data_IF_389854865235
#
_entry.id   IF_389854865235
#
_cell.length_a   1.000
_cell.length_b   1.000
_cell.length_c   1.000
_cell.angle_alpha   90.00
_cell.angle_beta   90.00
_cell.angle_gamma   90.00
#
_symmetry.space_group_name_H-M   'P 1'
#
loop_
_entity.id
_entity.type
_entity.pdbx_description
1 polymer ?
#
# COMPACT_ATOMS: atom_id res chain seq x y z
N UNK A 1 -3.33 -12.49 17.62
CA UNK A 1 -2.29 -13.18 16.47
C UNK A 1 -1.97 -11.59 15.80
N UNK A 2 -0.66 -11.07 16.25
CA UNK A 2 -0.31 -9.92 15.77
C UNK A 2 1.18 -10.00 16.15
N UNK A 3 1.42 -11.38 16.15
CA UNK A 3 2.86 -11.40 16.55
C UNK A 3 3.95 -12.24 15.56
N UNK A 4 4.85 -11.70 14.28
CA UNK A 4 4.98 -12.62 13.23
C UNK A 4 4.68 -11.88 12.29
N UNK A 5 4.66 -10.96 11.88
CA UNK A 5 4.53 -10.79 10.39
C UNK A 5 6.15 -10.96 9.94
N UNK A 6 6.85 -11.72 9.57
CA UNK A 6 8.34 -11.49 9.66
C UNK A 6 8.49 -10.27 8.26
N UNK A 7 9.75 -9.88 7.80
CA UNK A 7 9.78 -8.74 6.85
C UNK A 7 9.90 -9.06 5.29
N UNK A 8 9.89 -10.40 5.40
CA UNK A 8 9.67 -11.24 3.90
C UNK A 8 8.59 -10.92 3.56
N UNK A 9 7.29 -11.32 4.41
CA UNK A 9 5.98 -10.71 4.05
C UNK A 9 5.66 -9.35 3.26
N UNK A 10 6.33 -8.19 3.46
CA UNK A 10 6.56 -6.99 3.87
C UNK A 10 6.65 -6.64 2.08
N UNK A 11 7.10 -7.62 0.93
CA UNK A 11 7.45 -7.41 -0.26
C UNK A 11 5.70 -8.10 -0.39
N UNK A 12 5.68 -8.71 -0.61
CA UNK A 12 4.05 -9.73 -1.02
C UNK A 12 3.01 -8.33 -1.15
N UNK A 13 2.46 -7.44 -0.26
CA UNK A 13 1.34 -6.31 -0.29
C UNK A 13 2.48 -5.28 -1.42
N UNK A 14 3.57 -5.40 -1.19
CA UNK A 14 4.22 -3.85 -2.20
C UNK A 14 4.13 -4.43 -3.93
N UNK A 15 4.19 -6.10 -4.16
CA UNK A 15 4.09 -6.63 -5.10
C UNK A 15 2.59 -6.99 -6.03
N UNK A 16 1.39 -6.69 -4.95
CA UNK A 16 0.20 -6.93 -5.34
C UNK A 16 -0.26 -6.67 -6.53
N UNK A 17 -1.16 -6.65 -7.15
CA UNK A 17 -2.11 -6.39 -8.11
C UNK A 17 -2.92 -5.32 -7.36
N UNK A 18 -2.99 -3.51 -7.40
CA UNK A 18 -3.47 -2.26 -7.30
C UNK A 18 -4.55 -1.97 -8.39
N UNK A 19 -5.80 -1.79 -8.40
CA UNK A 19 -6.12 -0.88 -9.62
C UNK A 19 -5.58 0.41 -9.48
N UNK A 20 -5.37 0.71 -10.55
CA UNK A 20 -5.08 2.56 -11.15
C UNK A 20 -6.40 3.49 -11.27
N UNK A 21 -6.26 4.28 -11.61
CA UNK A 21 -7.11 5.34 -12.25
C UNK A 21 -7.73 5.01 -13.50
N UNK A 22 -8.92 5.17 -13.77
CA UNK A 22 -9.71 4.64 -14.53
C UNK A 22 -10.25 2.64 -14.68
N UNK A 23 -9.78 2.13 -13.76
CA UNK A 23 -9.99 0.73 -13.26
C UNK A 23 -11.26 0.66 -12.19
N UNK A 24 -12.09 -0.22 -12.45
CA UNK A 24 -13.48 -0.35 -11.23
C UNK A 24 -13.62 -0.85 -10.24
N UNK A 25 -12.29 -1.17 -9.54
CA UNK A 25 -11.96 -1.13 -8.31
C UNK A 25 -11.05 -0.06 -7.39
N UNK A 26 -10.77 1.15 -8.24
CA UNK A 26 -9.83 2.25 -8.01
C UNK A 26 -11.01 3.18 -7.27
N UNK A 27 -10.67 3.50 -5.93
CA UNK A 27 -11.82 4.48 -5.01
C UNK A 27 -12.16 5.80 -5.41
N UNK A 28 -10.96 6.35 -6.22
CA UNK A 28 -10.68 7.52 -6.36
C UNK A 28 -10.52 7.70 -7.39
N UNK A 29 -11.33 7.48 -8.21
CA UNK A 29 -11.28 7.83 -10.10
C UNK A 29 -12.10 9.29 -10.42
N UNK A 30 -12.88 9.75 -9.15
CA UNK A 30 -13.54 10.92 -9.84
C UNK A 30 -12.30 12.29 -9.48
N UNK A 31 -11.54 11.68 -8.67
CA UNK A 31 -10.41 12.87 -8.49
C UNK A 31 -9.14 12.68 -8.96
N UNK A 32 -8.72 11.71 -9.42
CA UNK A 32 -7.32 11.39 -10.48
C UNK A 32 -7.68 10.88 -12.44
N UNK A 33 -6.89 11.94 -12.71
CA UNK A 33 -7.64 10.71 -14.14
C UNK A 33 -6.99 9.56 -14.63
N UNK A 34 -7.24 9.33 -15.65
CA UNK A 34 -6.94 8.16 -16.46
C UNK A 34 -6.05 8.36 -17.07
N UNK A 35 -5.20 6.92 -17.38
CA UNK A 35 -3.65 6.98 -17.84
C UNK A 35 -4.45 7.45 -19.46
N UNK A 36 -3.69 7.82 -20.64
CA UNK A 36 -4.10 8.33 -21.72
C UNK A 36 -4.30 7.34 -22.65
N UNK A 37 -3.55 6.50 -22.13
CA UNK A 37 -3.18 5.41 -23.46
C UNK A 37 -2.57 4.03 -22.57
N UNK A 38 -2.38 3.05 -23.19
CA UNK A 38 -1.98 1.66 -22.93
C UNK A 38 -0.31 1.77 -22.09
N UNK A 39 0.37 2.59 -23.19
CA UNK A 39 1.85 2.76 -22.02
C UNK A 39 1.96 3.37 -21.51
N UNK A 40 1.19 4.57 -21.10
CA UNK A 40 0.78 5.69 -20.12
C UNK A 40 0.21 4.52 -18.55
N UNK A 41 -0.32 3.68 -18.60
CA UNK A 41 -1.07 2.46 -17.53
C UNK A 41 -0.22 1.82 -17.09
N UNK A 42 0.70 1.05 -18.17
CA UNK A 42 2.05 0.39 -17.90
C UNK A 42 2.53 0.98 -16.93
N UNK A 43 3.20 2.25 -17.44
CA UNK A 43 4.22 2.91 -16.81
C UNK A 43 4.09 3.53 -15.36
N UNK A 44 2.49 3.88 -15.55
CA UNK A 44 1.53 4.33 -14.06
C UNK A 44 1.66 3.16 -12.98
N UNK A 45 1.41 2.19 -13.74
CA UNK A 45 1.71 0.65 -12.93
C UNK A 45 2.54 0.04 -12.32
N UNK A 46 4.04 0.59 -13.20
CA UNK A 46 5.24 0.32 -12.46
C UNK A 46 5.73 0.90 -11.63
N UNK A 47 5.10 2.64 -11.75
CA UNK A 47 5.45 3.57 -11.22
C UNK A 47 4.99 3.33 -9.50
N UNK A 48 3.62 3.36 -9.62
CA UNK A 48 3.13 2.75 -8.01
C UNK A 48 3.91 1.68 -7.30
N UNK A 49 3.91 0.48 -8.33
CA UNK A 49 5.10 -0.63 -7.59
C UNK A 49 6.11 -0.30 -7.12
N UNK A 50 6.92 0.64 -7.86
CA UNK A 50 7.95 1.22 -7.17
C UNK A 50 7.89 2.02 -6.12
N UNK A 51 6.93 3.05 -5.66
CA UNK A 51 6.43 3.67 -4.72
C UNK A 51 6.12 2.85 -3.54
N UNK A 52 5.11 1.93 -3.70
CA UNK A 52 4.65 1.17 -2.47
C UNK A 52 5.91 0.20 -2.08
N UNK A 53 7.21 -0.29 -3.40
CA UNK A 53 8.38 -1.03 -2.53
C UNK A 53 9.17 -0.03 -1.55
N UNK A 54 9.70 1.42 -1.97
CA UNK A 54 10.45 2.20 -1.49
C UNK A 54 9.93 2.62 -0.30
N UNK A 55 8.50 3.22 -0.18
CA UNK A 55 7.56 3.67 0.83
C UNK A 55 7.14 2.19 2.08
N UNK A 56 7.33 0.95 1.78
CA UNK A 56 7.07 0.15 2.21
C UNK A 56 8.27 0.07 3.19
N UNK A 57 9.50 -0.18 2.44
CA UNK A 57 10.58 -0.59 3.09
C UNK A 57 10.87 0.87 4.34
N UNK A 58 10.78 1.95 3.79
CA UNK A 58 11.04 2.80 5.16
C UNK A 58 10.23 3.42 5.93
N UNK A 59 9.24 2.79 5.89
CA UNK A 59 7.70 2.72 6.78
C UNK A 59 8.22 2.10 7.97
N UNK A 60 8.69 0.40 7.69
CA UNK A 60 8.97 -0.34 8.66
C UNK A 60 10.24 0.01 9.17
N UNK A 61 11.20 0.38 8.86
CA UNK A 61 12.59 1.07 9.80
C UNK A 61 11.63 2.09 10.67
N UNK A 62 10.62 2.68 10.52
CA UNK A 62 9.62 3.85 11.38
C UNK A 62 8.82 2.74 12.58
N UNK A 63 8.13 1.91 11.98
CA UNK A 63 7.29 0.90 12.40
C UNK A 63 7.44 0.02 13.68
N UNK A 64 8.88 -0.50 12.96
CA UNK A 64 9.25 -1.65 13.99
C UNK A 64 10.26 -1.35 14.82
N UNK A 65 11.12 -1.50 16.29
CA UNK A 65 11.42 -0.88 16.86
C UNK A 65 12.78 -1.77 16.54
N UNK A 66 14.51 -1.43 16.49
CA UNK A 66 15.34 -1.78 15.55
C UNK A 66 16.00 -3.24 16.64
N UNK A 67 15.92 -2.93 18.03
CA UNK A 67 16.31 -4.32 19.06
C UNK A 67 15.80 -5.34 18.88
N UNK A 68 14.22 -4.68 19.27
CA UNK A 68 13.22 -5.65 19.66
C UNK A 68 12.18 -6.77 18.50
N UNK A 69 12.67 -5.76 17.46
CA UNK A 69 11.61 -6.45 16.36
C UNK A 69 10.02 -5.93 16.44
N UNK A 70 10.04 -5.24 17.71
CA UNK A 70 8.03 -5.38 17.54
C UNK A 70 7.50 -4.36 17.11
N UNK A 71 6.43 -3.88 16.74
CA UNK A 71 6.05 -2.77 16.64
C UNK A 71 5.54 -1.99 16.99
N UNK A 72 5.53 -0.92 16.93
CA UNK A 72 5.34 0.74 17.54
C UNK A 72 3.90 0.82 17.51
N UNK A 73 2.86 1.16 19.26
CA UNK A 73 1.85 1.03 19.23
C UNK A 73 0.94 2.30 18.80
N UNK A 74 1.79 3.60 18.73
CA UNK A 74 1.85 4.86 18.37
C UNK A 74 1.71 4.70 16.51
N UNK A 75 1.97 3.79 15.94
CA UNK A 75 1.60 3.50 14.30
C UNK A 75 0.23 2.74 14.77
N UNK A 76 0.20 1.56 15.27
CA UNK A 76 -0.58 0.48 15.14
C UNK A 76 -1.91 1.35 15.55
N UNK A 77 -2.24 2.14 16.12
CA UNK A 77 -3.13 3.20 16.58
C UNK A 77 -3.78 3.48 15.37
N UNK A 78 -3.12 3.49 14.21
CA UNK A 78 -3.83 4.06 12.97
C UNK A 78 -4.36 2.94 11.99
N UNK A 79 -3.88 1.47 12.27
CA UNK A 79 -4.18 0.18 11.12
C UNK A 79 -5.72 0.64 10.74
N UNK A 80 -6.59 0.59 11.87
CA UNK A 80 -8.09 0.83 11.41
C UNK A 80 -8.73 1.75 11.09
N UNK A 81 -7.83 2.78 10.78
CA UNK A 81 -8.56 4.16 10.57
C UNK A 81 -8.22 4.49 8.95
N UNK A 82 -9.10 4.80 7.95
CA UNK A 82 -8.97 4.66 6.43
C UNK A 82 -8.80 6.16 6.45
N UNK A 83 -8.13 6.61 5.48
CA UNK A 83 -8.14 8.03 4.86
C UNK A 83 -9.05 8.13 3.84
N UNK A 84 -9.77 9.20 3.88
CA UNK A 84 -11.32 9.39 3.44
C UNK A 84 -12.09 8.30 3.40
N UNK A 85 -12.42 7.41 4.25
CA UNK A 85 -13.54 6.62 4.24
C UNK A 85 -12.97 5.92 3.10
N UNK A 86 -11.89 5.71 2.52
CA UNK A 86 -11.59 4.63 0.87
C UNK A 86 -10.65 3.35 1.81
N UNK A 87 -10.64 2.99 0.82
CA UNK A 87 -9.16 1.57 0.78
C UNK A 87 -8.94 1.15 -0.56
N UNK A 88 -7.53 1.00 -0.65
CA UNK A 88 -7.05 0.37 -1.65
C UNK A 88 -6.90 -0.70 -1.90
N UNK A 89 -7.50 -1.94 -0.92
CA UNK A 89 -7.80 -2.92 -1.44
C UNK A 89 -9.07 -2.94 -0.76
N UNK A 90 -9.36 -4.48 -1.71
CA UNK A 90 -10.96 -4.31 -2.09
C UNK A 90 -11.64 -5.00 -1.23
N UNK A 91 -13.24 -4.79 -0.84
CA UNK A 91 -13.74 -5.26 0.22
C UNK A 91 -13.71 -6.71 1.12
N UNK A 92 -12.81 -7.29 2.11
CA UNK A 92 -12.41 -7.77 3.03
C UNK A 92 -10.70 -8.33 2.71
N UNK A 93 -10.22 -7.98 2.36
CA UNK A 93 -8.86 -7.51 2.72
C UNK A 93 -8.14 -6.79 3.30
#
# INVERSE_FOLDING_TARGET
MLNKIPRDNEITPAIAKFDIPGESGFPLNAVYAKPSSPSEADLMRQYLVQLRQECGARLCEKVFDPETGKPSKWWLCFAKRKFMDKSLSGPGQ
#
